data_IF_527361127757
#
_entry.id   IF_527361127757
#
_cell.length_a   1.000
_cell.length_b   1.000
_cell.length_c   1.000
_cell.angle_alpha   90.00
_cell.angle_beta   90.00
_cell.angle_gamma   90.00
#
_symmetry.space_group_name_H-M   'P 1'
#
loop_
_entity.id
_entity.type
_entity.pdbx_description
1 polymer ?
#
# COMPACT_ATOMS: atom_id res chain seq x y z
N UNK A 1 15.05 -75.68 14.40
CA UNK A 1 16.47 -75.05 15.46
C UNK A 1 15.63 -74.00 15.66
N UNK A 2 15.41 -73.73 16.74
CA UNK A 2 16.38 -73.52 18.09
C UNK A 2 16.56 -72.55 18.96
N UNK A 3 16.08 -71.23 18.95
CA UNK A 3 15.72 -70.22 20.51
C UNK A 3 17.19 -69.85 20.89
N UNK A 4 17.57 -68.46 21.37
CA UNK A 4 17.13 -68.25 22.77
C UNK A 4 17.66 -67.80 23.52
N UNK A 5 18.17 -66.41 23.74
CA UNK A 5 19.00 -66.07 25.35
C UNK A 5 20.68 -66.26 25.46
N UNK A 6 21.09 -65.22 25.61
CA UNK A 6 21.79 -65.14 26.73
C UNK A 6 21.65 -63.62 27.32
N UNK A 7 21.16 -63.79 28.86
CA UNK A 7 21.12 -62.93 30.03
C UNK A 7 22.30 -62.29 30.75
N UNK A 8 22.13 -61.03 31.15
CA UNK A 8 22.32 -60.08 32.61
C UNK A 8 23.88 -60.35 33.29
N UNK A 9 23.96 -59.34 33.76
CA UNK A 9 24.84 -58.92 34.58
C UNK A 9 25.68 -57.88 34.76
N UNK A 10 25.09 -56.45 35.28
CA UNK A 10 25.20 -55.80 36.19
C UNK A 10 26.48 -55.46 36.65
N UNK A 11 26.89 -54.00 37.44
CA UNK A 11 27.53 -53.69 38.61
C UNK A 11 28.82 -53.48 38.64
N UNK A 12 29.48 -52.53 38.81
CA UNK A 12 29.57 -51.30 39.06
C UNK A 12 31.24 -50.86 39.98
N UNK A 13 31.39 -49.37 40.47
CA UNK A 13 32.47 -48.95 41.21
C UNK A 13 33.49 -48.18 40.00
N UNK A 14 32.85 -46.84 39.86
CA UNK A 14 33.54 -45.65 40.92
C UNK A 14 35.10 -45.47 41.08
N UNK A 15 35.46 -44.41 40.95
CA UNK A 15 36.42 -43.55 41.21
C UNK A 15 36.37 -42.22 40.07
N UNK A 16 36.08 -41.08 40.41
CA UNK A 16 36.13 -39.75 40.93
C UNK A 16 37.42 -39.06 40.45
N UNK A 17 37.26 -38.09 39.40
CA UNK A 17 38.15 -36.67 39.74
C UNK A 17 37.12 -35.73 39.22
N UNK A 18 36.41 -35.30 39.65
CA UNK A 18 36.15 -34.08 40.43
C UNK A 18 36.74 -32.50 39.40
N UNK A 19 35.82 -32.12 38.90
CA UNK A 19 35.97 -30.51 38.87
C UNK A 19 34.08 -29.98 39.30
N UNK A 20 34.38 -29.54 40.83
CA UNK A 20 33.57 -28.58 41.05
C UNK A 20 33.63 -27.28 40.30
N UNK A 21 32.08 -26.54 40.27
CA UNK A 21 31.91 -25.43 40.53
C UNK A 21 32.71 -24.53 41.52
N UNK A 22 32.24 -22.90 41.32
CA UNK A 22 31.43 -22.54 42.04
C UNK A 22 31.01 -21.47 41.10
N UNK A 23 29.13 -21.63 41.19
CA UNK A 23 28.27 -20.33 41.22
C UNK A 23 28.00 -20.58 43.23
N UNK A 24 27.64 -18.94 43.61
CA UNK A 24 26.59 -18.76 43.58
C UNK A 24 26.18 -17.29 43.06
N UNK A 25 25.14 -15.93 42.62
CA UNK A 25 24.06 -16.37 43.23
C UNK A 25 24.10 -14.46 43.44
N UNK A 26 22.79 -13.54 42.86
CA UNK A 26 21.35 -13.36 42.85
C UNK A 26 21.34 -11.90 42.46
N UNK A 27 20.33 -12.06 41.89
CA UNK A 27 19.09 -10.78 42.39
C UNK A 27 19.49 -9.80 41.57
N UNK A 28 18.25 -9.50 41.12
CA UNK A 28 16.90 -8.42 40.55
C UNK A 28 16.80 -8.48 39.13
N UNK A 29 15.82 -8.85 38.68
CA UNK A 29 14.40 -8.07 38.85
C UNK A 29 14.54 -6.51 39.01
N UNK A 30 13.74 -5.74 37.66
CA UNK A 30 12.89 -5.61 37.33
C UNK A 30 12.60 -4.37 36.15
N UNK A 31 12.42 -4.32 35.17
CA UNK A 31 12.21 -2.99 33.74
C UNK A 31 11.39 -2.11 34.44
N UNK A 32 11.66 -0.76 33.51
CA UNK A 32 11.58 0.47 33.51
C UNK A 32 12.48 1.05 33.32
N UNK A 33 12.86 1.79 32.14
CA UNK A 33 12.14 3.13 31.41
C UNK A 33 12.52 3.02 30.14
N UNK A 34 11.54 3.21 29.32
CA UNK A 34 11.42 3.75 28.05
C UNK A 34 11.05 5.50 28.27
N UNK A 35 12.01 5.97 27.66
CA UNK A 35 11.82 7.47 27.44
C UNK A 35 13.26 7.95 27.03
N UNK A 36 13.14 8.03 25.94
CA UNK A 36 13.69 8.86 25.08
C UNK A 36 13.52 9.16 23.71
N UNK A 37 11.98 8.93 23.25
CA UNK A 37 11.58 9.39 21.76
C UNK A 37 10.80 11.28 22.25
N UNK A 38 10.99 11.69 23.32
CA UNK A 38 10.95 13.05 23.50
C UNK A 38 11.44 13.96 23.55
N UNK A 39 12.43 14.11 22.34
CA UNK A 39 13.52 15.64 22.58
C UNK A 39 13.14 15.96 21.06
N UNK A 40 12.39 16.01 20.18
CA UNK A 40 12.39 15.93 18.86
C UNK A 40 10.84 16.83 18.63
N UNK A 41 10.55 17.73 19.48
CA UNK A 41 9.17 18.83 19.46
C UNK A 41 9.77 19.85 20.01
N UNK A 42 10.33 20.84 19.35
CA UNK A 42 10.47 22.32 19.74
C UNK A 42 9.56 22.78 18.32
N UNK A 43 8.66 23.59 18.34
CA UNK A 43 8.38 24.62 17.56
C UNK A 43 8.90 26.03 17.56
N UNK A 44 9.26 25.91 16.28
CA UNK A 44 9.86 27.32 16.04
C UNK A 44 9.00 28.25 15.13
N UNK A 45 8.55 29.11 15.82
CA UNK A 45 7.60 30.08 15.13
C UNK A 45 8.36 31.46 14.36
N UNK A 46 8.01 31.72 13.82
CA UNK A 46 8.40 32.70 13.06
C UNK A 46 9.45 33.06 11.48
N UNK A 47 8.85 32.86 10.33
CA UNK A 47 9.45 34.27 9.26
C UNK A 47 8.29 34.12 8.51
N UNK A 48 7.93 35.63 8.39
CA UNK A 48 6.94 36.27 7.82
C UNK A 48 7.60 36.94 6.41
N UNK A 49 6.10 36.77 6.02
CA UNK A 49 5.84 38.14 4.49
C UNK A 49 6.73 38.43 3.42
N UNK A 50 7.02 38.56 2.66
CA UNK A 50 6.56 39.51 1.64
C UNK A 50 6.68 38.56 0.00
N UNK A 51 5.85 39.13 -0.74
CA UNK A 51 5.43 40.35 -1.37
C UNK A 51 5.88 39.93 -2.97
N UNK A 52 4.41 40.46 -3.62
CA UNK A 52 4.46 39.93 -4.83
C UNK A 52 5.23 40.61 -6.23
N UNK A 53 4.67 39.63 -7.07
CA UNK A 53 4.91 40.55 -8.71
C UNK A 53 4.15 40.08 -9.69
N UNK A 54 2.95 41.45 -10.57
CA UNK A 54 2.39 40.72 -11.09
C UNK A 54 2.98 40.62 -12.68
N UNK A 55 2.82 40.59 -14.21
CA UNK A 55 2.42 41.05 -14.90
C UNK A 55 1.92 40.21 -16.48
N UNK A 56 1.24 40.38 -16.74
CA UNK A 56 0.34 40.12 -17.94
C UNK A 56 1.08 40.30 -19.12
N UNK A 57 0.58 38.66 -20.08
CA UNK A 57 0.91 38.99 -21.69
C UNK A 57 0.25 38.29 -22.25
N UNK A 58 -0.62 37.54 -23.33
CA UNK A 58 -0.82 38.91 -24.36
C UNK A 58 -1.53 37.79 -25.45
N UNK A 59 -2.80 38.54 -25.55
CA UNK A 59 -3.94 37.91 -26.71
C UNK A 59 -3.02 37.70 -28.34
N UNK A 60 -3.03 36.34 -28.74
CA UNK A 60 -2.81 36.16 -29.77
C UNK A 60 -3.70 34.84 -30.48
N UNK A 61 -5.01 34.79 -31.35
CA UNK A 61 -5.45 33.74 -31.92
C UNK A 61 -5.22 34.27 -32.71
N UNK A 62 -5.33 33.81 -33.79
CA UNK A 62 -6.35 33.57 -34.79
C UNK A 62 -6.49 31.77 -35.90
N UNK A 63 -7.39 31.62 -36.42
CA UNK A 63 -7.52 31.02 -37.28
C UNK A 63 -7.84 29.45 -37.20
N UNK A 64 -9.12 29.31 -37.61
CA UNK A 64 -9.69 27.64 -37.56
C UNK A 64 -9.58 27.59 -39.13
N UNK A 65 -8.86 26.21 -39.56
CA UNK A 65 -9.19 25.89 -40.98
C UNK A 65 -9.50 24.50 -40.97
N UNK A 66 -10.91 24.50 -41.33
CA UNK A 66 -11.97 23.54 -41.79
C UNK A 66 -11.22 22.59 -42.84
N UNK A 67 -10.40 21.53 -42.96
CA UNK A 67 -10.28 20.41 -43.91
C UNK A 67 -11.52 19.73 -43.46
N UNK A 68 -12.07 18.75 -44.49
CA UNK A 68 -13.07 17.65 -44.61
C UNK A 68 -12.45 16.81 -44.74
N UNK A 69 -12.70 15.34 -43.39
CA UNK A 69 -12.02 14.26 -43.76
C UNK A 69 -13.18 12.78 -43.95
N UNK A 70 -13.06 12.32 -45.06
CA UNK A 70 -14.16 11.78 -45.53
C UNK A 70 -14.60 10.57 -44.51
N UNK A 71 -15.72 10.21 -44.98
CA UNK A 71 -16.57 9.13 -44.48
C UNK A 71 -15.82 7.87 -44.78
N UNK A 72 -14.86 6.88 -43.74
CA UNK A 72 -14.73 6.13 -44.28
C UNK A 72 -15.35 4.77 -43.05
N UNK A 73 -16.51 4.66 -42.76
CA UNK A 73 -16.72 3.23 -42.33
C UNK A 73 -16.16 2.15 -42.16
N UNK A 74 -15.02 2.13 -41.52
CA UNK A 74 -14.44 0.36 -40.78
C UNK A 74 -14.83 0.61 -39.75
N UNK A 75 -16.02 -0.87 -39.80
CA UNK A 75 -16.58 -1.42 -38.84
C UNK A 75 -15.14 -2.03 -38.14
N UNK A 76 -14.73 -1.86 -36.35
CA UNK A 76 -13.83 -2.73 -36.19
C UNK A 76 -14.49 -2.89 -34.99
N UNK A 77 -15.26 -4.21 -35.43
CA UNK A 77 -15.35 -4.83 -33.88
C UNK A 77 -14.12 -5.83 -33.08
N UNK A 78 -13.57 -5.14 -32.85
CA UNK A 78 -12.67 -5.34 -31.95
C UNK A 78 -12.00 -4.63 -30.94
N UNK A 79 -12.83 -4.28 -29.51
CA UNK A 79 -12.19 -3.61 -28.47
C UNK A 79 -13.08 -3.15 -26.99
N UNK A 80 -14.30 -4.00 -26.87
CA UNK A 80 -14.59 -3.63 -25.90
C UNK A 80 -14.59 -3.52 -24.31
N UNK A 81 -13.40 -3.77 -24.18
CA UNK A 81 -12.62 -4.23 -22.89
C UNK A 81 -11.69 -3.07 -22.22
N UNK A 82 -11.39 -1.98 -22.97
CA UNK A 82 -10.62 -0.83 -22.39
C UNK A 82 -11.38 0.59 -22.14
N UNK A 83 -12.83 0.41 -22.43
CA UNK A 83 -13.35 1.54 -22.09
C UNK A 83 -14.05 2.19 -20.78
N UNK A 84 -13.87 0.53 -19.75
CA UNK A 84 -14.26 0.86 -18.97
C UNK A 84 -13.02 0.64 -17.57
N UNK A 85 -12.00 0.78 -17.90
CA UNK A 85 -11.22 0.63 -16.87
C UNK A 85 -10.58 2.21 -16.93
N UNK A 86 -10.15 2.83 -17.85
CA UNK A 86 -10.25 4.30 -18.30
C UNK A 86 -11.40 5.41 -17.72
N UNK A 87 -12.59 4.81 -18.19
CA UNK A 87 -13.70 5.83 -17.40
C UNK A 87 -13.43 5.44 -15.60
N UNK A 88 -13.29 4.76 -15.25
CA UNK A 88 -13.19 4.12 -13.76
C UNK A 88 -11.96 5.28 -13.00
N UNK A 89 -10.52 5.29 -13.70
CA UNK A 89 -9.49 6.27 -13.41
C UNK A 89 -9.84 7.53 -13.32
N UNK A 90 -10.84 8.07 -14.17
CA UNK A 90 -10.99 9.42 -14.59
C UNK A 90 -12.04 10.17 -13.42
N UNK A 91 -13.00 8.86 -13.36
CA UNK A 91 -14.05 8.74 -11.54
C UNK A 91 -13.13 9.42 -10.60
N UNK A 92 -12.15 8.71 -10.69
CA UNK A 92 -11.38 9.33 -9.10
C UNK A 92 -10.71 10.07 -9.01
N UNK A 93 -9.44 10.39 -10.20
CA UNK A 93 -9.67 11.70 -10.39
C UNK A 93 -10.36 13.04 -10.01
N UNK A 94 -11.42 13.14 -10.49
CA UNK A 94 -12.84 14.03 -10.46
C UNK A 94 -13.31 13.79 -9.25
N UNK A 95 -13.19 12.77 -8.32
CA UNK A 95 -13.74 13.13 -6.72
C UNK A 95 -12.83 13.53 -5.74
N UNK A 96 -11.53 13.47 -6.40
CA UNK A 96 -10.81 14.34 -5.60
C UNK A 96 -10.43 15.65 -5.73
N UNK A 97 -10.40 16.17 -7.11
CA UNK A 97 -10.67 17.31 -7.51
C UNK A 97 -11.78 18.19 -6.59
N UNK A 98 -12.60 17.33 -6.58
CA UNK A 98 -14.14 17.62 -6.01
C UNK A 98 -14.22 18.24 -4.61
N UNK A 99 -13.56 17.25 -4.08
CA UNK A 99 -13.56 16.47 -2.20
C UNK A 99 -12.60 17.78 -1.91
N UNK A 100 -11.58 18.43 -2.78
CA UNK A 100 -10.57 19.44 -2.43
C UNK A 100 -10.83 20.85 -3.10
N UNK A 101 -12.17 20.88 -3.52
CA UNK A 101 -12.94 22.37 -3.81
C UNK A 101 -12.01 22.90 -4.80
N UNK A 102 -11.24 22.60 -5.83
CA UNK A 102 -9.99 23.11 -6.71
C UNK A 102 -10.74 23.93 -6.99
N UNK A 103 -9.73 25.59 -7.27
CA UNK A 103 -10.46 26.18 -8.58
C UNK A 103 -10.26 25.96 -9.75
N UNK A 104 -10.18 26.78 -10.56
CA UNK A 104 -10.44 26.50 -11.65
C UNK A 104 -8.90 27.10 -12.75
N UNK A 105 -8.18 27.86 -11.93
CA UNK A 105 -7.37 28.46 -11.90
C UNK A 105 -5.79 26.69 -11.73
N UNK A 106 -6.65 26.70 -10.06
CA UNK A 106 -5.68 25.21 -9.74
C UNK A 106 -5.96 24.26 -10.69
N UNK A 107 -7.27 24.34 -11.49
CA UNK A 107 -7.52 22.75 -12.25
C UNK A 107 -6.49 22.98 -13.73
N UNK A 108 -7.00 24.37 -14.11
CA UNK A 108 -6.28 24.11 -15.45
C UNK A 108 -4.76 24.37 -14.99
N UNK A 109 -4.10 24.46 -14.04
CA UNK A 109 -2.62 23.83 -13.60
C UNK A 109 -1.94 22.41 -13.84
N UNK A 110 -3.17 21.76 -13.10
CA UNK A 110 -3.02 20.63 -12.91
C UNK A 110 -3.41 19.92 -14.55
N UNK A 111 -4.42 20.31 -15.25
CA UNK A 111 -4.25 19.80 -16.73
C UNK A 111 -3.07 19.74 -17.33
N UNK A 112 -2.73 21.10 -17.85
CA UNK A 112 -1.44 21.59 -18.14
C UNK A 112 -0.32 20.72 -18.12
N UNK A 113 -0.44 20.46 -16.74
CA UNK A 113 0.94 19.58 -15.98
C UNK A 113 0.83 18.09 -16.87
N UNK A 114 -0.69 17.79 -16.33
CA UNK A 114 -0.66 16.88 -16.83
C UNK A 114 -0.61 16.04 -18.43
N UNK A 115 -1.01 17.16 -19.53
CA UNK A 115 -0.51 17.44 -20.64
C UNK A 115 0.95 17.30 -21.24
N UNK A 116 1.56 17.96 -20.19
CA UNK A 116 3.02 18.15 -20.88
C UNK A 116 3.53 16.52 -20.20
N UNK A 117 2.69 16.37 -19.24
CA UNK A 117 3.28 15.04 -19.12
C UNK A 117 3.37 13.85 -19.70
N UNK A 118 2.22 14.01 -20.59
CA UNK A 118 1.76 12.66 -21.81
C UNK A 118 2.75 12.01 -22.66
N UNK A 119 3.39 12.61 -23.30
CA UNK A 119 4.10 12.22 -24.04
C UNK A 119 5.23 11.32 -22.96
N UNK A 120 6.01 12.16 -22.17
CA UNK A 120 6.87 10.94 -21.33
C UNK A 120 5.42 9.65 -20.45
N UNK A 121 4.77 9.92 -20.51
CA UNK A 121 3.68 8.54 -20.03
C UNK A 121 3.55 7.41 -21.06
N UNK A 122 3.58 7.93 -22.11
CA UNK A 122 3.00 7.47 -23.29
C UNK A 122 4.66 6.25 -23.84
N UNK A 123 5.87 7.09 -23.73
CA UNK A 123 6.81 6.27 -23.75
C UNK A 123 7.40 6.02 -23.06
N UNK A 124 7.29 5.79 -21.62
CA UNK A 124 7.38 4.90 -20.65
C UNK A 124 6.31 4.11 -20.56
N UNK A 125 5.24 3.93 -21.12
CA UNK A 125 4.38 2.79 -21.38
C UNK A 125 4.93 1.62 -22.32
N UNK A 126 5.27 2.44 -23.27
CA UNK A 126 5.57 1.78 -24.83
C UNK A 126 6.95 0.94 -24.35
N UNK A 127 8.44 1.31 -23.84
CA UNK A 127 9.28 0.58 -23.64
C UNK A 127 8.90 0.16 -22.18
N UNK A 128 7.88 0.28 -21.39
CA UNK A 128 7.88 -1.30 -20.49
C UNK A 128 8.47 -0.48 -19.24
N UNK A 129 9.09 0.87 -19.13
CA UNK A 129 9.88 1.57 -18.57
C UNK A 129 9.34 1.90 -16.64
N UNK A 130 9.22 0.68 -16.38
CA UNK A 130 8.69 0.79 -15.00
C UNK A 130 9.21 1.71 -14.17
N UNK A 131 10.70 1.93 -14.20
CA UNK A 131 11.06 2.98 -13.50
C UNK A 131 11.05 4.97 -14.13
N UNK A 132 10.77 5.12 -15.12
CA UNK A 132 10.55 6.05 -16.05
C UNK A 132 8.62 6.65 -15.48
N UNK A 133 7.61 5.33 -15.73
CA UNK A 133 6.66 5.94 -14.87
C UNK A 133 6.34 6.31 -13.54
N UNK A 134 7.78 5.60 -12.78
CA UNK A 134 7.61 6.05 -11.58
C UNK A 134 8.24 7.51 -10.83
N UNK A 135 8.99 7.95 -11.40
CA UNK A 135 9.55 8.91 -11.67
C UNK A 135 8.27 9.95 -11.77
N UNK A 136 7.81 9.86 -12.94
CA UNK A 136 6.59 10.65 -13.51
C UNK A 136 5.50 11.03 -12.44
N UNK A 137 5.29 9.38 -11.96
CA UNK A 137 4.26 9.38 -10.79
C UNK A 137 4.41 10.65 -10.02
N UNK A 138 6.03 10.44 -9.40
CA UNK A 138 6.13 11.65 -8.19
C UNK A 138 6.21 12.87 -8.52
N UNK A 139 7.17 12.96 -9.60
CA UNK A 139 6.72 14.48 -10.37
C UNK A 139 5.55 14.92 -10.49
N UNK A 140 4.49 14.53 -10.94
CA UNK A 140 3.18 14.60 -11.03
C UNK A 140 2.37 14.83 -9.88
N UNK A 141 2.72 13.88 -8.73
CA UNK A 141 2.52 13.87 -7.23
C UNK A 141 2.84 15.54 -6.60
N UNK A 142 3.69 15.81 -6.97
CA UNK A 142 4.95 16.93 -5.94
C UNK A 142 4.27 18.23 -6.66
N UNK A 143 4.12 18.44 -8.15
CA UNK A 143 3.31 19.45 -8.61
C UNK A 143 2.00 19.31 -8.01
N UNK A 144 1.10 18.69 -8.14
CA UNK A 144 -0.23 18.29 -7.61
C UNK A 144 -0.13 18.73 -6.37
N UNK A 145 0.73 18.34 -5.29
CA UNK A 145 0.73 19.03 -3.77
C UNK A 145 1.42 20.39 -4.04
N UNK A 146 1.95 21.12 -4.72
CA UNK A 146 2.46 22.54 -4.68
C UNK A 146 1.18 23.18 -4.90
N UNK A 147 0.68 22.73 -5.86
CA UNK A 147 -0.97 23.85 -6.11
C UNK A 147 -1.97 24.04 -5.08
N UNK A 148 -1.63 22.71 -4.42
CA UNK A 148 -3.01 22.81 -3.03
C UNK A 148 -2.11 24.55 -1.88
N UNK A 149 -3.28 24.68 -1.36
CA UNK A 149 -3.14 25.74 -0.19
C UNK A 149 -3.26 24.68 1.05
N UNK A 150 -2.34 25.43 1.95
CA UNK A 150 -2.19 24.57 3.44
C UNK A 150 -3.60 23.86 3.90
N UNK A 151 -4.24 25.00 3.84
CA UNK A 151 -5.81 23.93 4.48
C UNK A 151 -6.39 22.77 3.48
N UNK A 152 -5.99 22.91 2.37
CA UNK A 152 -6.56 21.44 0.99
C UNK A 152 -5.72 20.59 1.17
N UNK A 153 -4.16 20.94 2.17
CA UNK A 153 -3.06 19.79 1.63
C UNK A 153 -3.89 19.11 3.02
N UNK A 154 -4.00 19.76 4.69
CA UNK A 154 -4.81 19.09 5.37
C UNK A 154 -6.33 18.25 5.10
N UNK A 155 -6.94 18.75 4.42
CA UNK A 155 -8.18 18.24 3.54
C UNK A 155 -7.88 17.26 3.06
N UNK A 156 -6.73 17.22 2.32
CA UNK A 156 -6.41 16.43 1.53
C UNK A 156 -5.55 14.64 2.82
N UNK A 157 -4.91 15.43 3.85
CA UNK A 157 -4.88 14.23 4.89
C UNK A 157 -5.76 13.51 5.53
N UNK A 158 -7.02 14.68 5.97
CA UNK A 158 -8.04 14.07 6.69
C UNK A 158 -8.71 12.68 5.66
N UNK A 159 -8.94 13.09 4.56
CA UNK A 159 -9.55 12.59 3.68
C UNK A 159 -8.66 10.91 3.42
N UNK A 160 -7.50 11.17 3.32
CA UNK A 160 -6.50 9.65 3.39
C UNK A 160 -6.69 9.52 4.70
N UNK A 161 -6.86 9.77 5.56
CA UNK A 161 -7.44 8.95 7.35
C UNK A 161 -9.11 8.55 7.38
N UNK A 162 -9.36 9.34 6.94
CA UNK A 162 -11.29 8.48 6.69
C UNK A 162 -11.35 7.16 6.01
N UNK A 163 -10.27 7.38 4.49
CA UNK A 163 -10.23 6.32 3.55
C UNK A 163 -9.95 5.21 3.60
N UNK A 164 -9.22 5.77 4.55
CA UNK A 164 -7.83 4.35 5.80
C UNK A 164 -8.77 4.01 6.59
N UNK A 165 -9.80 4.43 7.62
CA UNK A 165 -10.23 3.86 8.88
C UNK A 165 -11.79 3.06 7.67
N UNK A 166 -12.57 3.62 6.64
CA UNK A 166 -13.13 3.36 5.95
C UNK A 166 -13.19 1.70 5.29
N UNK A 167 -11.68 1.23 4.69
CA UNK A 167 -10.95 0.05 4.08
C UNK A 167 -11.03 -0.44 5.25
N UNK A 168 -10.80 -0.52 6.56
CA UNK A 168 -10.55 -1.29 7.91
C UNK A 168 -12.23 -1.67 7.96
N UNK A 169 -12.90 -0.67 8.23
CA UNK A 169 -14.19 -0.91 8.31
C UNK A 169 -15.22 -2.20 7.56
N UNK A 170 -14.59 -2.08 6.23
CA UNK A 170 -15.05 -2.88 5.25
C UNK A 170 -14.49 -4.23 5.37
N UNK A 171 -12.92 -4.11 5.45
CA UNK A 171 -12.41 -5.54 5.89
C UNK A 171 -12.65 -6.29 6.91
N UNK A 172 -13.44 -5.57 8.08
CA UNK A 172 -14.26 -6.05 9.27
C UNK A 172 -15.44 -6.97 8.70
N UNK A 173 -16.18 -5.73 8.07
CA UNK A 173 -17.34 -6.15 7.60
C UNK A 173 -17.38 -7.71 7.12
N UNK A 174 -16.87 -7.34 5.84
CA UNK A 174 -16.51 -8.26 4.98
C UNK A 174 -15.40 -10.04 5.64
N UNK A 175 -15.08 -9.71 6.40
CA UNK A 175 -14.53 -10.67 7.40
C UNK A 175 -15.77 -11.30 8.16
N UNK A 176 -16.42 -10.25 9.06
CA UNK A 176 -17.55 -11.35 9.54
C UNK A 176 -18.87 -11.59 8.70
N UNK A 177 -19.24 -11.42 8.09
CA UNK A 177 -19.53 -12.33 6.44
C UNK A 177 -19.34 -13.16 6.29
N UNK A 178 -17.99 -13.69 6.34
CA UNK A 178 -17.43 -14.65 5.80
C UNK A 178 -17.10 -15.84 7.09
N UNK A 179 -16.96 -15.21 8.09
CA UNK A 179 -16.54 -16.07 8.88
C UNK A 179 -17.37 -16.28 10.18
N UNK A 180 -18.19 -15.18 10.30
CA UNK A 180 -19.15 -14.85 11.20
C UNK A 180 -18.72 -14.28 12.83
N UNK A 181 -17.37 -13.86 12.80
CA UNK A 181 -16.93 -12.59 14.14
C UNK A 181 -17.83 -12.50 15.01
N UNK A 182 -17.92 -12.74 16.30
CA UNK A 182 -18.10 -11.82 17.06
C UNK A 182 -17.67 -10.45 17.49
N UNK A 183 -18.23 -9.74 18.39
CA UNK A 183 -18.65 -8.62 18.56
C UNK A 183 -17.23 -8.16 19.32
N UNK A 184 -16.49 -8.94 19.58
CA UNK A 184 -14.80 -9.17 20.55
C UNK A 184 -14.24 -8.87 19.71
N UNK A 185 -14.66 -10.38 18.70
CA UNK A 185 -13.34 -10.60 17.57
C UNK A 185 -13.55 -9.45 16.79
N UNK A 186 -14.41 -8.73 16.35
CA UNK A 186 -14.54 -7.37 15.08
C UNK A 186 -13.69 -6.45 16.04
N UNK A 187 -13.93 -6.12 17.04
CA UNK A 187 -13.14 -4.92 17.92
C UNK A 187 -11.44 -5.49 17.94
N UNK A 188 -11.54 -6.52 18.32
CA UNK A 188 -9.76 -7.14 18.13
C UNK A 188 -9.05 -6.54 17.12
N UNK A 189 -9.57 -7.22 15.40
CA UNK A 189 -9.39 -7.19 14.10
C UNK A 189 -9.24 -5.86 13.61
N UNK A 190 -10.47 -5.46 14.37
CA UNK A 190 -10.27 -3.69 13.75
C UNK A 190 -8.99 -2.91 14.53
N UNK A 191 -8.75 -2.96 16.05
CA UNK A 191 -7.34 -2.46 16.39
C UNK A 191 -6.75 -2.94 15.41
N UNK A 192 -5.79 -4.27 15.01
CA UNK A 192 -5.29 -5.24 14.58
C UNK A 192 -4.48 -4.07 12.99
N UNK A 193 -6.03 -4.12 12.41
CA UNK A 193 -6.19 -3.46 10.90
C UNK A 193 -5.67 -1.76 10.73
N UNK A 194 -6.15 -1.37 12.03
CA UNK A 194 -5.99 0.26 11.85
C UNK A 194 -4.49 0.18 12.49
N UNK A 195 -3.51 -0.59 13.31
CA UNK A 195 -2.53 -0.05 13.31
C UNK A 195 -1.93 -0.74 12.57
N UNK A 196 -1.90 -1.35 11.56
CA UNK A 196 -1.29 -1.93 10.32
C UNK A 196 -1.56 -0.82 8.96
N UNK A 197 -2.48 -0.11 9.54
CA UNK A 197 -2.68 1.31 8.38
C UNK A 197 -2.15 2.11 8.48
N UNK A 198 -1.53 2.80 10.30
CA UNK A 198 -0.57 3.59 10.87
C UNK A 198 0.61 3.39 10.14
N UNK A 199 1.14 1.82 10.63
CA UNK A 199 2.30 1.63 10.36
C UNK A 199 2.64 1.75 8.77
N UNK A 200 1.83 1.01 7.97
CA UNK A 200 2.26 1.03 6.30
C UNK A 200 2.38 2.37 5.92
N UNK A 201 1.66 3.78 6.21
CA UNK A 201 1.68 5.16 6.04
C UNK A 201 3.22 5.52 6.57
N UNK A 202 3.39 5.22 7.86
CA UNK A 202 4.86 5.94 7.77
C UNK A 202 6.01 5.07 6.93
N UNK A 203 5.76 3.81 6.84
CA UNK A 203 6.82 3.14 5.65
C UNK A 203 6.59 3.78 4.47
N UNK A 204 5.48 3.96 3.79
CA UNK A 204 5.41 4.36 2.59
C UNK A 204 5.58 6.64 2.56
N UNK A 205 5.67 6.77 3.95
CA UNK A 205 6.42 8.02 3.78
C UNK A 205 7.89 7.89 4.00
N UNK A 206 8.53 7.33 4.58
CA UNK A 206 9.78 6.93 4.77
C UNK A 206 10.37 6.88 3.99
N UNK A 207 10.22 5.66 2.90
CA UNK A 207 10.17 5.18 1.87
C UNK A 207 10.25 6.41 0.65
N UNK A 208 9.20 7.21 0.76
CA UNK A 208 9.06 8.28 -0.09
C UNK A 208 10.05 9.52 -0.24
N UNK A 209 10.52 9.87 1.38
CA UNK A 209 11.71 10.71 1.66
C UNK A 209 12.91 10.41 0.72
N UNK A 210 13.31 8.46 0.98
CA UNK A 210 14.54 8.14 0.57
C UNK A 210 14.62 7.79 -0.56
N UNK A 211 13.38 8.18 -1.27
CA UNK A 211 13.01 7.20 -2.90
C UNK A 211 13.31 6.13 -2.74
N UNK A 212 13.02 5.03 -1.93
CA UNK A 212 13.13 3.93 -2.03
C UNK A 212 11.55 3.15 -2.06
N UNK A 213 11.54 1.48 -2.09
CA UNK A 213 10.54 0.92 -2.39
C UNK A 213 10.76 0.04 -0.80
N UNK A 214 9.73 0.38 0.16
CA UNK A 214 9.81 -0.53 1.77
C UNK A 214 8.99 -2.06 1.10
N UNK A 215 9.70 -2.58 0.42
CA UNK A 215 9.28 -3.97 -0.26
C UNK A 215 9.22 -5.14 0.74
N UNK A 216 10.22 -5.52 1.92
CA UNK A 216 10.30 -6.24 2.52
C UNK A 216 9.66 -5.73 3.68
N UNK A 217 10.15 -4.60 3.92
CA UNK A 217 9.16 -3.85 5.44
C UNK A 217 7.46 -3.83 5.20
N UNK A 218 7.10 -3.96 4.36
CA UNK A 218 5.69 -3.92 3.42
C UNK A 218 5.31 -5.15 3.48
N UNK A 219 5.94 -6.52 3.73
CA UNK A 219 5.80 -7.83 3.34
C UNK A 219 5.70 -8.59 4.73
N UNK A 220 6.62 -8.25 5.33
CA UNK A 220 6.40 -8.32 6.92
C UNK A 220 5.83 -7.80 7.79
N UNK A 221 5.50 -6.60 7.04
CA UNK A 221 3.73 -5.74 7.94
C UNK A 221 2.82 -6.40 7.74
N UNK A 222 2.47 -7.43 6.07
CA UNK A 222 1.46 -8.10 6.24
C UNK A 222 1.25 -9.30 6.60
N UNK A 223 2.56 -10.01 6.92
CA UNK A 223 2.55 -11.16 7.33
C UNK A 223 1.96 -11.06 8.81
N UNK A 224 3.28 -10.44 10.13
CA UNK A 224 3.24 -10.23 11.19
C UNK A 224 1.28 -9.51 11.30
N UNK A 225 0.64 -8.48 10.87
CA UNK A 225 -0.97 -8.24 10.71
C UNK A 225 -1.94 -9.62 10.33
N UNK A 226 -1.46 -10.72 9.36
CA UNK A 226 -1.80 -11.74 9.22
C UNK A 226 -1.69 -12.58 10.30
N UNK A 227 -0.75 -12.97 10.89
CA UNK A 227 -1.34 -13.57 12.18
C UNK A 227 -1.79 -13.23 13.53
N UNK A 228 -1.81 -11.82 13.53
CA UNK A 228 -2.44 -11.43 15.16
C UNK A 228 -3.66 -11.53 14.66
N UNK A 229 -4.32 -11.30 13.13
CA UNK A 229 -5.50 -11.50 12.76
C UNK A 229 -5.70 -12.73 12.91
N UNK A 230 -4.94 -14.23 12.84
CA UNK A 230 -5.25 -15.59 13.17
C UNK A 230 -5.55 -15.65 14.39
N UNK A 231 -4.58 -15.55 15.65
CA UNK A 231 -4.77 -15.47 16.71
C UNK A 231 -6.30 -15.24 18.01
N UNK A 232 -6.82 -14.28 16.81
CA UNK A 232 -8.12 -13.85 17.29
C UNK A 232 -9.27 -14.79 17.49
N UNK A 233 -8.90 -15.66 16.13
CA UNK A 233 -9.91 -16.33 15.05
C UNK A 233 -9.93 -18.07 15.78
N UNK A 234 -11.13 -18.73 15.64
CA UNK A 234 -11.38 -19.86 16.33
C UNK A 234 -10.70 -20.97 15.37
N UNK A 235 -10.12 -22.36 15.62
CA UNK A 235 -9.92 -23.24 14.83
C UNK A 235 -10.79 -23.59 13.49
N UNK A 236 -11.75 -23.50 13.94
CA UNK A 236 -13.22 -23.47 12.40
C UNK A 236 -12.94 -22.40 11.43
N UNK A 237 -12.73 -20.89 12.40
CA UNK A 237 -12.76 -19.82 11.57
C UNK A 237 -11.19 -20.01 10.63
N UNK A 238 -10.28 -20.12 11.62
CA UNK A 238 -9.07 -20.23 10.56
C UNK A 238 -9.03 -21.05 9.41
N UNK A 239 -9.57 -22.15 9.53
CA UNK A 239 -9.48 -23.19 8.33
C UNK A 239 -10.57 -22.36 7.13
N UNK A 240 -11.96 -22.07 7.51
CA UNK A 240 -12.62 -21.32 6.44
C UNK A 240 -12.00 -20.18 5.79
N UNK A 241 -11.07 -19.42 6.63
CA UNK A 241 -10.08 -18.36 6.02
C UNK A 241 -8.70 -18.77 5.02
N UNK A 242 -8.37 -20.15 5.92
CA UNK A 242 -7.73 -20.86 4.36
C UNK A 242 -7.88 -21.23 3.28
N UNK A 243 -9.11 -21.61 3.51
CA UNK A 243 -10.04 -22.40 1.92
C UNK A 243 -10.33 -21.24 0.96
N UNK A 244 -10.77 -20.13 1.71
CA UNK A 244 -10.86 -18.43 1.39
C UNK A 244 -9.92 -17.43 0.30
N UNK A 245 -8.59 -18.04 1.40
CA UNK A 245 -7.08 -17.16 0.62
C UNK A 245 -7.14 -18.90 -0.78
N UNK A 246 -7.30 -19.69 -0.22
CA UNK A 246 -6.98 -20.93 -1.67
C UNK A 246 -7.72 -20.35 -2.86
N UNK A 247 -8.96 -20.38 -2.23
CA UNK A 247 -9.92 -19.80 -3.61
C UNK A 247 -9.87 -18.54 -4.35
N UNK A 248 -9.41 -17.53 -3.40
CA UNK A 248 -8.53 -16.50 -4.07
C UNK A 248 -7.24 -16.44 -4.83
N UNK A 249 -6.55 -17.63 -4.93
CA UNK A 249 -5.07 -17.41 -5.16
C UNK A 249 -5.30 -18.13 -6.64
N UNK A 250 -6.49 -19.12 -6.60
CA UNK A 250 -6.65 -19.99 -7.89
C UNK A 250 -7.09 -18.64 -8.78
N UNK A 251 -8.24 -18.76 -8.36
CA UNK A 251 -9.19 -17.25 -9.48
C UNK A 251 -8.04 -16.35 -10.09
N UNK A 252 -6.76 -16.19 -9.02
CA UNK A 252 -5.40 -15.15 -9.19
C UNK A 252 -4.39 -15.77 -10.51
N UNK A 253 -4.42 -17.37 -10.25
CA UNK A 253 -3.56 -17.92 -11.28
C UNK A 253 -4.51 -17.52 -12.51
N UNK A 254 -5.65 -18.42 -12.59
CA UNK A 254 -6.53 -18.55 -13.71
C UNK A 254 -6.72 -17.24 -14.75
N UNK A 255 -6.55 -16.06 -14.01
CA UNK A 255 -6.76 -14.45 -14.70
C UNK A 255 -5.04 -14.32 -15.03
N UNK A 256 -3.88 -14.92 -14.64
CA UNK A 256 -2.67 -14.82 -14.68
C UNK A 256 -2.24 -15.52 -16.15
N UNK A 257 -3.02 -16.90 -16.05
CA UNK A 257 -3.20 -18.15 -17.44
C UNK A 257 -3.63 -17.30 -18.55
N UNK A 258 -4.78 -16.42 -18.09
CA UNK A 258 -5.76 -16.20 -19.29
C UNK A 258 -4.98 -15.06 -19.47
N UNK A 259 -4.54 -13.93 -18.89
CA UNK A 259 -3.90 -13.05 -19.70
C UNK A 259 -2.10 -13.37 -20.29
N UNK A 260 -1.67 -14.81 -19.87
CA UNK A 260 -0.65 -15.07 -20.59
C UNK A 260 -0.82 -15.67 -22.15
N UNK A 261 -1.80 -16.54 -22.19
CA UNK A 261 -2.74 -16.70 -23.60
C UNK A 261 -3.11 -15.54 -24.51
N UNK A 262 -3.59 -14.38 -23.74
CA UNK A 262 -3.92 -13.50 -24.63
C UNK A 262 -2.79 -12.62 -25.28
N UNK A 263 -1.48 -12.37 -24.37
CA UNK A 263 -0.36 -12.17 -24.75
C UNK A 263 0.24 -12.71 -25.81
N UNK A 264 0.34 -14.34 -26.33
CA UNK A 264 0.65 -15.18 -27.32
C UNK A 264 -0.21 -14.92 -28.75
N UNK A 265 -1.10 -14.08 -28.57
CA UNK A 265 -1.67 -14.05 -30.39
C UNK A 265 -0.83 -12.85 -30.29
N UNK A 266 -0.35 -11.74 -29.98
CA UNK A 266 0.39 -10.55 -30.07
C UNK A 266 1.78 -10.71 -30.95
N UNK A 267 2.70 -11.71 -31.56
CA UNK A 267 3.81 -11.66 -31.98
C UNK A 267 3.75 -11.97 -33.66
#
# INVERSE_FOLDING_TARGET
>A
MRFFLCEAGTKRDAKESIHSHPRPADSRKDPIVMNSILDILKPLKSFALAGGLAAAVGLAAPISASAQGGDAEISDSRGHHHRGRRARHHRRGRRMAAELNLSDAQRAQLREAREAARPRMEAARESGDREAMRALHREMREQFRAVLTPEQRERAQALRAEHAQRRVTRRVEGMTERLSLTERQQQQVRGILQGAAQQRRALREQARLDGTRPREAMQALRERTHQQVQSVLTAEQQARAAELRAERAERRGERGERRGRCGHCAR
#
